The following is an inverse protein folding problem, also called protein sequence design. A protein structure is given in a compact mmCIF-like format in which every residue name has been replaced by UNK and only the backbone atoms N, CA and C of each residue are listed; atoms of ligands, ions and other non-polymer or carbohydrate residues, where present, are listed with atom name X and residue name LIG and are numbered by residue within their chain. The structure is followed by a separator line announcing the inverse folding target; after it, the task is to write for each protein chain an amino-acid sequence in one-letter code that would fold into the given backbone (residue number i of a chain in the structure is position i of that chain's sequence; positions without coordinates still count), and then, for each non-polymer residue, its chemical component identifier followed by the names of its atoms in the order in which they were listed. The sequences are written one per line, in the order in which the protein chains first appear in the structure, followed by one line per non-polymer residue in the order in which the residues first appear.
data_IF_754636106685
#
_entry.id   IF_754636106685
#
_cell.length_a   1.000
_cell.length_b   1.000
_cell.length_c   1.000
_cell.angle_alpha   90.00
_cell.angle_beta   90.00
_cell.angle_gamma   90.00
#
_symmetry.space_group_name_H-M   'P 1'
#
loop_
_entity.id
_entity.type
_entity.pdbx_description
1 polymer ?
#
# COMPACT_ATOMS: atom_id res chain seq x y z
N UNK A 1 1.64 -12.21 14.69
CA UNK A 1 1.05 -11.89 12.91
C UNK A 1 2.83 -11.18 12.52
N UNK A 2 3.57 -11.87 11.92
CA UNK A 2 4.74 -11.56 11.57
C UNK A 2 4.96 -10.11 10.66
N UNK A 3 6.16 -9.33 10.96
CA UNK A 3 6.16 -8.20 10.38
C UNK A 3 6.12 -8.22 8.89
N UNK A 4 6.00 -7.80 7.86
CA UNK A 4 5.81 -7.28 6.77
C UNK A 4 6.99 -6.84 5.91
N UNK A 5 7.59 -7.72 5.42
CA UNK A 5 9.40 -7.39 4.75
C UNK A 5 9.08 -6.07 3.68
N UNK A 6 9.76 -5.12 3.45
CA UNK A 6 9.90 -4.41 2.22
C UNK A 6 9.46 -4.97 1.12
N UNK A 7 10.09 -5.92 0.50
CA UNK A 7 9.41 -6.26 -0.64
C UNK A 7 8.43 -6.73 -0.92
N UNK A 8 7.93 -7.83 0.13
CA UNK A 8 6.11 -8.06 0.51
C UNK A 8 5.14 -6.93 0.47
N UNK A 9 5.56 -5.66 1.06
CA UNK A 9 4.80 -4.32 0.98
C UNK A 9 4.89 -3.69 -0.50
N UNK A 10 6.00 -3.88 -0.94
CA UNK A 10 6.10 -3.02 -2.37
C UNK A 10 5.55 -3.75 -2.98
N UNK A 11 5.24 -5.13 -3.26
CA UNK A 11 4.63 -5.71 -3.96
C UNK A 11 2.66 -5.34 -3.85
N UNK A 12 2.75 -5.93 -2.43
CA UNK A 12 0.94 -5.54 -2.21
C UNK A 12 0.86 -4.07 -3.02
N UNK A 13 1.67 -3.13 -2.38
CA UNK A 13 1.63 -1.37 -2.44
C UNK A 13 0.79 -1.70 -4.69
N UNK A 14 2.38 -2.04 -5.05
CA UNK A 14 1.58 -2.12 -6.85
C UNK A 14 0.44 -2.95 -6.66
N UNK A 15 -0.16 -3.96 -6.65
CA UNK A 15 -1.30 -4.60 -6.84
C UNK A 15 -2.21 -3.94 -6.60
N UNK A 16 -2.33 -3.09 -4.87
CA UNK A 16 -3.39 -2.49 -4.37
C UNK A 16 -3.57 -1.34 -6.14
N UNK A 17 -2.54 -0.43 -5.84
CA UNK A 17 -2.69 0.69 -7.21
C UNK A 17 -3.34 -0.13 -8.07
N UNK A 18 -2.59 -1.30 -9.12
CA UNK A 18 -3.27 -1.67 -10.15
C UNK A 18 -4.96 -1.96 -10.08
N UNK A 19 -5.46 -2.71 -9.14
CA UNK A 19 -6.64 -3.03 -8.43
C UNK A 19 -7.88 -1.68 -8.80
N UNK A 20 -7.26 -0.66 -8.14
CA UNK A 20 -7.85 0.70 -8.09
C UNK A 20 -7.36 1.63 -9.23
N UNK A 21 -6.75 0.98 -10.00
CA UNK A 21 -6.77 1.66 -11.09
C UNK A 21 -8.10 2.44 -12.16
N UNK A 22 -8.23 3.03 -12.99
CA UNK A 22 -9.13 3.70 -13.93
C UNK A 22 -10.33 4.08 -12.48
N UNK A 23 -10.23 3.77 -11.28
CA UNK A 23 -11.66 3.91 -10.44
C UNK A 23 -11.35 5.01 -9.31
N UNK A 24 -11.90 5.85 -10.59
CA UNK A 24 -11.87 7.72 -9.98
C UNK A 24 -12.85 8.48 -8.92
N UNK A 25 -13.99 7.42 -9.08
CA UNK A 25 -14.76 7.69 -7.62
C UNK A 25 -14.41 7.07 -6.70
N UNK A 26 -13.19 6.01 -6.25
CA UNK A 26 -12.87 5.34 -5.19
C UNK A 26 -12.10 6.16 -4.12
N UNK A 27 -12.67 5.62 -2.80
CA UNK A 27 -11.53 6.50 -1.97
C UNK A 27 -10.23 6.22 -1.57
N UNK A 28 -9.81 4.22 -2.20
CA UNK A 28 -8.95 4.06 -2.46
C UNK A 28 -8.07 4.64 -3.72
N UNK A 29 -8.35 5.14 -4.76
CA UNK A 29 -7.90 5.33 -5.51
C UNK A 29 -7.49 6.86 -5.23
N UNK A 30 -8.36 7.63 -4.72
CA UNK A 30 -8.00 9.04 -4.17
C UNK A 30 -6.43 8.45 -3.03
N UNK A 31 -6.94 8.05 -1.96
CA UNK A 31 -5.79 7.58 -1.36
C UNK A 31 -4.06 7.17 -1.89
N UNK A 32 -4.62 6.37 -2.64
CA UNK A 32 -3.38 5.95 -3.72
C UNK A 32 -2.36 7.23 -4.03
N UNK A 33 -3.24 8.09 -4.77
CA UNK A 33 -2.77 9.28 -5.63
C UNK A 33 -2.21 10.55 -4.63
N UNK A 34 -2.89 10.59 -3.73
CA UNK A 34 -2.44 11.38 -2.50
C UNK A 34 -1.21 10.57 -2.28
N UNK A 35 -0.74 9.66 -1.64
CA UNK A 35 0.36 8.55 -1.12
C UNK A 35 1.53 8.82 -2.29
N UNK A 36 1.52 8.86 -3.31
CA UNK A 36 2.25 8.85 -4.89
C UNK A 36 2.54 10.53 -4.61
N UNK A 37 1.50 11.36 -4.92
CA UNK A 37 2.12 12.44 -4.60
C UNK A 37 3.13 12.80 -3.77
N UNK A 38 2.62 12.55 -2.01
CA UNK A 38 3.36 12.90 -1.03
C UNK A 38 4.55 12.54 -1.07
N UNK A 39 4.48 11.33 -1.31
CA UNK A 39 6.05 10.37 -1.73
C UNK A 39 7.13 11.13 -2.69
N UNK A 40 6.60 12.04 -3.17
CA UNK A 40 7.11 12.85 -4.94
C UNK A 40 8.49 11.75 -5.03
N UNK A 41 8.06 10.34 -5.23
CA UNK A 41 8.70 9.70 -6.26
C UNK A 41 9.53 8.97 -5.44
N UNK A 42 9.70 9.10 -4.38
CA UNK A 42 10.60 8.25 -3.40
C UNK A 42 9.66 6.97 -2.73
N UNK A 43 10.15 6.06 -2.95
CA UNK A 43 9.78 4.73 -2.56
C UNK A 43 9.87 4.46 -0.41
N UNK A 44 10.66 5.16 0.19
CA UNK A 44 10.71 5.52 1.32
C UNK A 44 9.93 6.34 1.93
N UNK A 45 9.21 6.97 1.15
CA UNK A 45 8.10 7.96 1.77
C UNK A 45 6.60 7.74 1.52
N UNK A 46 6.53 6.50 0.96
CA UNK A 46 5.49 5.98 0.80
C UNK A 46 4.81 5.74 1.77
N UNK A 47 3.19 5.67 1.84
CA UNK A 47 2.25 5.33 3.11
C UNK A 47 2.44 3.95 4.14
N UNK A 48 2.92 2.80 3.20
CA UNK A 48 3.67 1.66 3.80
C UNK A 48 4.96 1.74 4.28
N UNK A 49 5.88 2.38 3.97
CA UNK A 49 7.44 2.93 4.74
C UNK A 49 6.74 3.89 5.65
N UNK A 50 5.79 4.23 6.41
CA UNK A 50 5.80 5.40 7.40
C UNK A 50 5.88 4.33 8.74
N UNK A 51 6.73 3.14 8.53
CA UNK A 51 6.13 2.21 9.61
C UNK A 51 7.51 1.60 9.45
N UNK A 52 7.89 0.61 10.54
CA UNK A 52 8.94 0.23 10.61
C UNK A 52 8.86 -1.99 10.25
N UNK A 53 7.62 -1.62 10.71
CA UNK A 53 6.90 -3.31 10.25
C UNK A 53 6.13 -2.85 9.14
N UNK A 54 6.54 -2.36 8.11
CA UNK A 54 5.59 -2.30 6.35
C UNK A 54 4.30 -2.30 6.81
N UNK A 55 3.32 -1.45 8.08
CA UNK A 55 1.97 -1.60 8.05
C UNK A 55 1.59 -0.01 7.99
N UNK A 56 2.39 0.67 7.30
CA UNK A 56 1.56 1.94 7.59
C UNK A 56 0.56 2.16 6.43
N UNK A 57 0.78 1.76 5.52
CA UNK A 57 -1.26 1.79 4.71
C UNK A 57 -2.19 0.66 4.93
N UNK A 58 -3.31 1.01 5.37
CA UNK A 58 -4.23 0.46 4.93
C UNK A 58 -5.11 -0.55 4.27
N UNK A 59 -4.65 -0.15 3.01
CA UNK A 59 -4.75 -0.68 1.37
C UNK A 59 -4.30 -2.02 1.81
N UNK A 60 -2.54 -2.13 1.57
CA UNK A 60 -1.47 -2.81 1.86
C UNK A 60 -1.84 -4.29 2.82
N UNK A 61 -2.60 -3.23 4.49
CA UNK A 61 -3.02 -4.49 5.09
C UNK A 61 -4.02 -5.20 4.89
N UNK A 62 -5.05 -4.79 4.21
CA UNK A 62 -6.58 -5.25 3.59
C UNK A 62 -5.98 -6.20 2.90
N UNK A 63 -5.46 -6.38 2.02
CA UNK A 63 -4.59 -6.82 0.52
C UNK A 63 -3.23 -8.28 1.33
N UNK A 64 -3.33 -7.65 2.52
CA UNK A 64 -1.88 -9.24 3.25
C UNK A 64 -2.87 -9.70 3.94
N UNK A 65 -3.97 -9.29 4.82
CA UNK A 65 -4.87 -9.78 5.17
C UNK A 65 -5.68 -11.13 4.40
N UNK A 66 -5.63 -10.67 3.34
CA UNK A 66 -6.42 -11.43 1.99
C UNK A 66 -5.63 -12.35 1.11
N UNK A 67 -4.39 -12.12 1.19
CA UNK A 67 -3.67 -13.42 0.95
C UNK A 67 -3.33 -14.45 2.21
N UNK A 68 -3.31 -13.79 3.07
CA UNK A 68 -3.02 -14.98 4.15
C UNK A 68 -3.61 -15.41 5.07
N UNK A 69 -4.59 -16.46 4.47
CA UNK A 69 -5.80 -16.62 5.48
C UNK A 69 -4.81 -17.25 6.89
N UNK A 70 -5.73 -16.77 7.89
CA UNK A 70 -5.12 -17.31 9.33
C UNK A 70 -4.56 -18.76 9.71
#
# INVERSE_FOLDING_TARGET
MSPLVQAEAEELCAHVRATHEGRWLSPARWQCLSCLAMAQGDPGRRCMADRLDWRGCPLVNREEARRKPA
#
